data_IF_547303357936
#
_entry.id   IF_547303357936
#
_cell.length_a   1.000
_cell.length_b   1.000
_cell.length_c   1.000
_cell.angle_alpha   90.00
_cell.angle_beta   90.00
_cell.angle_gamma   90.00
#
_symmetry.space_group_name_H-M   'P 1'
#
loop_
_entity.id
_entity.type
_entity.pdbx_description
1 polymer ?
#
# COMPACT_ATOMS: atom_id res chain seq x y z
N UNK A 1 -5.52 -2.21 -3.05
CA UNK A 1 -4.48 -1.67 -3.32
C UNK A 1 -4.77 -0.58 -4.07
N UNK A 2 -4.68 0.96 -4.17
CA UNK A 2 -5.13 1.64 -4.71
C UNK A 2 -4.55 1.89 -5.92
N UNK A 3 -4.70 2.22 -6.98
CA UNK A 3 -4.79 2.19 -8.58
C UNK A 3 -4.19 3.93 -8.94
N UNK A 4 -3.10 3.59 -8.64
CA UNK A 4 -2.63 5.63 -8.84
C UNK A 4 -2.18 5.73 -10.15
N UNK A 5 -2.60 6.65 -10.79
CA UNK A 5 -1.85 7.76 -11.91
C UNK A 5 -1.33 8.90 -12.01
N UNK A 6 -0.39 9.22 -12.75
CA UNK A 6 0.19 10.20 -12.61
C UNK A 6 -0.07 10.98 -13.72
N UNK A 7 -0.51 12.28 -13.18
CA UNK A 7 -1.08 13.61 -14.02
C UNK A 7 0.08 14.75 -14.64
N UNK A 8 0.68 14.66 -14.13
CA UNK A 8 2.25 15.47 -14.56
C UNK A 8 3.28 14.39 -14.17
N UNK A 9 4.28 14.62 -15.53
CA UNK A 9 5.44 13.90 -15.12
C UNK A 9 6.40 14.03 -14.59
N UNK A 10 6.46 12.86 -13.78
CA UNK A 10 7.35 12.61 -12.72
C UNK A 10 8.66 13.30 -13.38
N UNK A 11 9.81 13.94 -12.86
CA UNK A 11 10.97 14.14 -13.55
C UNK A 11 11.78 12.42 -13.77
N UNK A 12 12.03 12.05 -15.30
CA UNK A 12 12.46 10.67 -15.38
C UNK A 12 11.54 9.29 -14.94
N UNK A 13 10.82 8.73 -15.63
CA UNK A 13 10.22 7.58 -15.09
C UNK A 13 11.10 6.96 -14.35
N UNK A 14 11.45 6.37 -13.19
CA UNK A 14 12.40 5.64 -12.26
C UNK A 14 11.90 4.17 -12.86
N UNK A 15 12.87 3.45 -13.83
CA UNK A 15 12.30 1.97 -13.62
C UNK A 15 12.23 1.04 -12.72
N UNK A 16 11.00 0.19 -12.95
CA UNK A 16 10.98 -0.87 -11.29
C UNK A 16 12.78 -1.41 -11.08
N UNK A 17 13.56 -1.93 -11.71
CA UNK A 17 14.57 -2.49 -10.86
C UNK A 17 15.80 -1.05 -10.25
N UNK A 18 15.54 -0.24 -10.28
CA UNK A 18 16.40 1.38 -9.80
C UNK A 18 15.32 1.93 -8.48
N UNK A 19 14.36 1.36 -8.51
CA UNK A 19 13.37 1.42 -7.36
C UNK A 19 13.41 0.10 -6.24
N UNK A 20 14.03 -1.12 -6.38
CA UNK A 20 14.20 -2.03 -5.93
C UNK A 20 15.49 -1.91 -5.03
N UNK A 21 15.35 -1.60 -3.49
CA UNK A 21 16.37 -1.26 -2.46
C UNK A 21 17.62 -2.16 -2.85
N UNK A 22 16.96 -3.64 -2.91
CA UNK A 22 18.45 -4.86 -3.07
C UNK A 22 17.40 -5.99 -4.44
N UNK A 23 18.30 -5.50 -5.66
CA UNK A 23 17.89 -6.67 -6.29
C UNK A 23 18.45 -7.96 -6.38
N UNK A 24 18.83 -8.36 -5.02
CA UNK A 24 19.56 -9.42 -5.24
C UNK A 24 19.42 -10.30 -3.62
N UNK A 25 18.90 -9.65 -2.54
CA UNK A 25 19.04 -9.95 -0.90
C UNK A 25 17.52 -11.01 -1.13
N UNK A 26 17.92 -12.37 -1.02
CA UNK A 26 16.88 -13.28 -0.09
C UNK A 26 15.87 -12.81 0.80
N UNK A 27 14.72 -12.28 0.31
CA UNK A 27 13.90 -11.55 1.34
C UNK A 27 13.39 -12.45 2.65
N UNK A 28 13.90 -13.96 2.38
CA UNK A 28 13.88 -14.86 3.49
C UNK A 28 14.46 -14.64 4.80
N UNK A 29 15.88 -13.96 4.22
CA UNK A 29 16.76 -14.28 5.33
C UNK A 29 16.40 -12.65 6.17
N UNK A 30 15.96 -11.90 5.81
CA UNK A 30 15.35 -10.31 6.13
C UNK A 30 13.86 -10.63 7.05
N UNK A 31 13.11 -10.62 6.35
CA UNK A 31 11.58 -11.05 6.42
C UNK A 31 11.18 -12.61 6.99
N UNK A 32 9.80 -13.09 7.83
CA UNK A 32 9.42 -14.23 7.66
C UNK A 32 8.11 -13.98 7.32
N UNK A 33 8.04 -14.40 6.19
CA UNK A 33 5.81 -14.29 5.57
C UNK A 33 5.44 -15.31 6.64
N UNK A 34 4.30 -15.34 7.10
CA UNK A 34 3.38 -15.35 7.59
C UNK A 34 1.58 -15.88 7.28
N UNK A 35 0.42 -15.71 7.66
CA UNK A 35 -0.68 -15.37 7.15
C UNK A 35 -0.99 -14.51 6.03
N UNK A 36 -1.85 -15.18 5.36
CA UNK A 36 -2.40 -14.38 4.16
C UNK A 36 -3.45 -13.27 4.40
N UNK A 37 -3.30 -12.22 4.31
CA UNK A 37 -3.88 -11.05 4.94
C UNK A 37 -4.91 -10.70 3.38
N UNK A 38 -4.53 -10.46 2.35
CA UNK A 38 -5.56 -10.52 1.54
C UNK A 38 -4.81 -11.10 0.01
N UNK A 39 -5.54 -11.24 -0.89
CA UNK A 39 -5.28 -10.97 -2.59
C UNK A 39 -5.97 -9.77 -3.54
N UNK A 40 -5.29 -9.33 -4.03
CA UNK A 40 -5.26 -8.15 -5.09
C UNK A 40 -5.19 -8.50 -6.40
N UNK A 41 -5.24 -7.45 -7.79
CA UNK A 41 -5.13 -7.60 -8.43
C UNK A 41 -3.64 -8.26 -8.66
N UNK A 42 -2.41 -7.08 -8.59
CA UNK A 42 -0.75 -7.75 -8.72
C UNK A 42 -1.04 -8.90 -8.14
N UNK A 43 -1.05 -9.32 -6.84
CA UNK A 43 -0.56 -10.29 -6.00
C UNK A 43 -1.10 -10.37 -4.77
N UNK A 44 -0.21 -11.35 -3.86
CA UNK A 44 -1.07 -11.67 -2.15
C UNK A 44 -0.26 -10.78 -1.15
N UNK A 45 -1.44 -10.51 -0.20
CA UNK A 45 -0.54 -9.67 0.71
C UNK A 45 -0.36 -10.50 2.14
N UNK A 46 0.42 -10.37 2.70
CA UNK A 46 0.74 -11.53 3.56
C UNK A 46 1.05 -10.38 5.26
N UNK A 47 0.99 -11.16 6.47
CA UNK A 47 1.76 -10.83 7.52
C UNK A 47 3.22 -11.08 7.47
N UNK A 48 4.28 -10.21 7.72
CA UNK A 48 5.67 -10.60 7.39
C UNK A 48 6.22 -9.61 9.03
N UNK A 49 7.37 -10.36 9.34
CA UNK A 49 7.95 -10.19 10.57
C UNK A 49 9.58 -9.96 10.61
N UNK A 50 9.87 -8.73 10.25
CA UNK A 50 11.13 -8.59 10.47
C UNK A 50 12.21 -9.13 11.37
N UNK A 51 12.94 -10.50 10.84
CA UNK A 51 13.96 -11.46 11.74
C UNK A 51 14.60 -10.67 12.66
N UNK A 52 15.29 -9.71 12.17
CA UNK A 52 15.84 -8.92 13.40
C UNK A 52 15.34 -8.25 14.58
N UNK A 53 14.78 -7.89 14.55
CA UNK A 53 13.61 -6.90 15.71
C UNK A 53 12.22 -7.65 16.39
N UNK A 54 11.78 -8.56 15.30
CA UNK A 54 10.62 -9.24 15.32
C UNK A 54 9.48 -8.38 15.33
N UNK A 55 9.49 -6.80 14.44
CA UNK A 55 8.07 -5.88 13.77
C UNK A 55 7.60 -6.73 12.73
N UNK A 56 6.64 -6.20 12.79
CA UNK A 56 5.38 -6.42 12.07
C UNK A 56 5.14 -5.77 11.11
N UNK A 57 4.69 -6.27 9.65
CA UNK A 57 4.89 -5.55 8.40
C UNK A 57 3.87 -6.58 7.67
N UNK A 58 3.31 -5.59 6.60
CA UNK A 58 2.58 -6.09 5.64
C UNK A 58 3.67 -6.48 4.49
N UNK A 59 3.48 -7.67 3.76
CA UNK A 59 3.87 -7.51 2.07
C UNK A 59 3.47 -8.16 0.96
N UNK A 60 3.62 -7.07 0.40
CA UNK A 60 2.51 -7.90 -0.66
C UNK A 60 3.63 -8.34 -2.15
N UNK A 61 3.22 -9.81 -2.22
CA UNK A 61 4.06 -10.44 -2.92
C UNK A 61 3.63 -10.50 -4.42
N UNK A 62 4.33 -9.91 -5.41
CA UNK A 62 3.32 -9.86 -6.86
C UNK A 62 4.42 -10.89 -7.73
N UNK A 63 3.70 -12.17 -8.46
CA UNK A 63 4.62 -12.76 -9.16
C UNK A 63 4.98 -12.57 -10.28
N UNK A 64 6.25 -12.69 -10.58
CA UNK A 64 6.86 -11.81 -12.14
C UNK A 64 5.75 -12.29 -13.27
N UNK A 65 5.52 -13.54 -13.31
CA UNK A 65 4.71 -14.30 -14.30
C UNK A 65 3.42 -13.75 -14.17
N UNK A 66 2.99 -12.40 -13.62
CA UNK A 66 1.67 -11.47 -13.43
C UNK A 66 2.23 -10.49 -14.21
N UNK A 67 4.01 -10.41 -14.82
CA UNK A 67 4.28 -8.85 -14.83
C UNK A 67 4.51 -8.55 -16.40
N UNK A 68 3.52 -9.86 -17.79
CA UNK A 68 4.10 -10.14 -18.72
C UNK A 68 4.18 -8.90 -19.70
N UNK A 69 3.74 -7.89 -19.48
CA UNK A 69 3.22 -6.43 -20.01
C UNK A 69 4.60 -5.40 -19.90
N UNK A 70 4.79 -4.96 -20.74
CA UNK A 70 5.40 -3.49 -20.47
C UNK A 70 4.81 -2.66 -19.47
N UNK A 71 3.48 -2.32 -19.79
CA UNK A 71 2.21 -1.65 -19.24
C UNK A 71 2.12 -1.88 -17.25
N UNK A 72 1.87 -3.51 -17.43
CA UNK A 72 2.20 -3.74 -15.73
C UNK A 72 3.38 -3.68 -14.84
N UNK A 73 5.03 -3.99 -15.88
CA UNK A 73 5.77 -3.89 -15.51
C UNK A 73 5.66 -1.72 -14.80
N UNK A 74 5.37 -1.13 -15.68
CA UNK A 74 5.23 0.30 -15.75
C UNK A 74 3.99 0.34 -14.26
N UNK A 75 2.80 0.02 -14.31
CA UNK A 75 1.76 -0.28 -13.24
C UNK A 75 2.47 -0.21 -11.84
N UNK A 76 3.16 -1.49 -11.38
CA UNK A 76 4.10 -1.86 -10.47
C UNK A 76 5.00 -0.84 -10.40
N UNK A 77 6.09 -0.57 -11.13
CA UNK A 77 6.91 0.56 -10.81
C UNK A 77 6.26 2.10 -10.28
N UNK A 78 5.35 2.03 -11.14
CA UNK A 78 4.64 3.76 -10.49
C UNK A 78 3.67 3.59 -9.10
N UNK A 79 3.20 2.44 -8.87
CA UNK A 79 2.70 2.27 -7.65
C UNK A 79 4.07 2.38 -6.15
N UNK A 80 5.31 1.27 -6.88
CA UNK A 80 6.13 2.17 -6.09
C UNK A 80 6.94 2.91 -5.47
N UNK A 81 7.42 3.86 -6.71
CA UNK A 81 7.44 5.38 -6.60
C UNK A 81 6.20 6.12 -5.63
N UNK A 82 5.30 5.76 -6.57
CA UNK A 82 3.80 6.95 -5.61
C UNK A 82 4.65 6.80 -4.11
N UNK A 83 4.05 5.40 -3.45
CA UNK A 83 4.06 5.04 -2.11
C UNK A 83 5.65 5.32 -1.57
N UNK A 84 6.70 5.56 -2.02
CA UNK A 84 7.83 6.03 -1.58
C UNK A 84 7.71 7.87 -1.68
N UNK A 85 7.43 8.47 -2.38
CA UNK A 85 7.07 9.75 -2.40
C UNK A 85 6.20 10.27 -1.72
N UNK A 86 4.96 9.57 -1.33
CA UNK A 86 3.84 9.96 -0.21
C UNK A 86 4.34 9.49 1.23
N UNK A 87 5.39 9.11 1.14
CA UNK A 87 5.85 8.45 2.91
C UNK A 87 5.57 9.17 3.82
N UNK A 88 5.46 9.06 4.69
CA UNK A 88 5.25 10.16 5.93
C UNK A 88 3.61 10.52 6.12
N UNK A 89 3.46 10.49 5.25
CA UNK A 89 1.88 11.43 5.41
C UNK A 89 0.75 10.46 6.58
N UNK A 90 0.07 10.70 7.55
CA UNK A 90 -0.04 9.86 8.38
C UNK A 90 -1.19 8.94 8.38
N UNK A 91 -2.36 9.13 7.17
CA UNK A 91 -2.95 8.69 6.56
C UNK A 91 -2.67 7.98 5.28
N UNK A 92 -0.98 7.49 4.86
CA UNK A 92 -0.98 7.01 3.58
C UNK A 92 -0.15 5.79 4.41
N UNK A 93 -0.31 4.33 3.54
CA UNK A 93 0.61 3.21 3.95
C UNK A 93 2.10 3.29 3.85
N UNK A 94 2.65 3.52 4.31
CA UNK A 94 3.92 3.79 4.67
C UNK A 94 4.83 2.39 3.72
N UNK A 95 5.94 2.96 2.43
CA UNK A 95 6.47 1.69 2.28
C UNK A 95 7.88 1.67 2.78
N UNK A 96 7.75 0.74 3.82
CA UNK A 96 9.19 0.37 3.94
C UNK A 96 10.63 -0.16 3.38
N UNK A 97 10.60 -1.40 2.22
CA UNK A 97 11.34 -1.32 1.29
C UNK A 97 10.55 -1.80 0.47
N UNK A 98 11.28 -1.98 -1.06
CA UNK A 98 10.76 -2.83 -2.02
C UNK A 98 12.08 -3.96 -3.14
N UNK A 99 11.98 -5.54 -2.96
CA UNK A 99 12.75 -6.24 -2.93
C UNK A 99 12.07 -7.15 -4.41
N UNK A 100 13.37 -7.72 -4.66
CA UNK A 100 13.00 -9.05 -6.10
C UNK A 100 13.77 -10.03 -5.65
N UNK A 101 13.19 -11.15 -6.00
CA UNK A 101 14.09 -12.82 -6.44
C UNK A 101 14.09 -12.95 -8.03
N UNK A 102 14.19 -14.04 -7.89
CA UNK A 102 13.67 -14.90 -9.52
C UNK A 102 12.77 -14.72 -10.36
N UNK A 103 11.61 -14.94 -8.93
CA UNK A 103 10.20 -15.11 -9.24
C UNK A 103 8.98 -14.73 -8.78
N UNK A 104 9.07 -13.16 -8.13
CA UNK A 104 8.11 -12.23 -6.88
C UNK A 104 8.94 -10.81 -6.84
N UNK A 105 8.49 -10.06 -6.89
CA UNK A 105 8.64 -8.52 -6.49
C UNK A 105 7.55 -9.04 -4.88
N UNK A 106 8.37 -8.09 -4.13
CA UNK A 106 8.19 -8.02 -2.84
C UNK A 106 8.06 -6.71 -2.64
N UNK A 107 6.71 -6.02 -1.93
CA UNK A 107 7.08 -4.64 -1.34
C UNK A 107 6.06 -4.54 0.20
N UNK A 108 7.35 -4.56 1.27
CA UNK A 108 7.09 -4.55 2.75
C UNK A 108 6.56 -3.06 3.04
N UNK A 109 5.68 -3.18 3.61
CA UNK A 109 4.70 -2.07 3.96
C UNK A 109 4.43 -2.03 5.15
N UNK A 110 3.85 -0.83 6.11
CA UNK A 110 3.17 -0.79 7.19
C UNK A 110 1.92 -1.66 7.90
N UNK A 111 1.99 -2.23 8.56
CA UNK A 111 0.67 -3.05 8.48
C UNK A 111 -0.49 -2.21 9.03
N UNK A 112 -1.48 -2.53 8.70
CA UNK A 112 -2.74 -2.13 9.01
C UNK A 112 -3.40 -3.32 9.94
N UNK A 113 -4.14 -3.62 10.76
CA UNK A 113 -4.97 -4.55 11.54
C UNK A 113 -6.14 -4.44 11.51
N UNK A 114 -6.63 -3.15 11.51
CA UNK A 114 -8.01 -2.56 11.75
C UNK A 114 -9.13 -3.05 10.85
N UNK A 115 -8.73 -3.85 9.88
CA UNK A 115 -9.88 -3.97 9.01
C UNK A 115 -9.81 -2.84 7.97
N UNK A 116 -11.07 -3.24 6.66
CA UNK A 116 -11.52 -2.17 5.75
C UNK A 116 -12.30 -1.59 6.02
N UNK A 117 -12.36 -0.03 5.64
CA UNK A 117 -13.51 0.99 5.87
C UNK A 117 -15.01 0.42 5.50
N UNK A 118 -15.37 -0.22 4.95
CA UNK A 118 -15.69 -0.87 4.19
C UNK A 118 -17.04 -1.60 5.23
N UNK A 119 -16.18 -2.89 5.44
CA UNK A 119 -16.59 -3.86 6.81
C UNK A 119 -17.18 -3.19 8.07
N UNK A 120 -16.26 -2.13 8.61
CA UNK A 120 -16.64 -0.73 9.75
C UNK A 120 -17.95 -0.66 9.29
N UNK A 121 -17.85 0.06 8.41
CA UNK A 121 -19.48 0.67 8.10
C UNK A 121 -20.81 -0.09 8.24
N UNK A 122 -20.47 -1.31 7.73
CA UNK A 122 -21.62 -2.16 7.75
C UNK A 122 -21.72 -2.49 8.99
N UNK A 123 -20.60 -3.06 9.43
CA UNK A 123 -20.67 -3.22 11.14
C UNK A 123 -21.17 -2.72 11.91
N UNK A 124 -20.98 -1.50 12.09
CA UNK A 124 -21.68 -0.34 12.68
C UNK A 124 -23.30 0.18 12.24
N UNK A 125 -23.39 0.36 10.81
CA UNK A 125 -24.60 0.61 10.54
C UNK A 125 -25.24 1.97 10.48
N UNK A 126 -24.87 2.45 11.39
CA UNK A 126 -24.92 3.81 10.90
C UNK A 126 -23.86 4.88 11.79
N UNK A 127 -23.48 5.78 10.66
CA UNK A 127 -22.65 7.18 11.35
C UNK A 127 -23.32 8.16 11.41
N UNK A 128 -23.15 9.35 12.87
CA UNK A 128 -23.70 10.64 12.74
C UNK A 128 -22.94 11.59 11.52
N UNK A 129 -23.71 12.58 11.11
CA UNK A 129 -22.54 13.23 10.33
C UNK A 129 -21.58 13.53 10.77
N UNK A 130 -21.18 13.86 11.66
CA UNK A 130 -20.22 14.17 12.73
C UNK A 130 -18.73 13.32 12.43
N UNK A 131 -19.36 11.93 12.62
CA UNK A 131 -18.85 10.93 12.03
C UNK A 131 -18.26 10.58 10.79
N UNK A 132 -19.47 10.85 10.03
CA UNK A 132 -18.84 10.57 8.75
C UNK A 132 -17.77 11.75 8.03
N UNK A 133 -18.10 13.08 8.94
CA UNK A 133 -17.07 14.18 8.25
C UNK A 133 -15.88 13.94 8.84
N UNK A 134 -15.60 13.63 9.80
CA UNK A 134 -14.24 13.05 10.37
C UNK A 134 -13.60 11.98 9.26
N UNK A 135 -14.47 11.07 8.69
CA UNK A 135 -14.03 9.96 7.86
C UNK A 135 -13.39 10.54 6.56
N UNK A 136 -14.53 11.50 6.08
CA UNK A 136 -14.23 12.19 4.65
C UNK A 136 -13.53 13.29 4.82
N UNK A 137 -13.31 14.26 5.58
CA UNK A 137 -11.45 14.92 6.16
C UNK A 137 -10.60 14.52 5.64
N UNK A 138 -10.40 12.50 6.41
CA UNK A 138 -9.23 12.44 6.51
C UNK A 138 -8.51 11.48 4.97
N UNK A 139 -9.90 11.07 3.89
CA UNK A 139 -9.70 10.90 2.77
C UNK A 139 -9.63 11.62 1.99
N UNK A 140 -10.11 13.34 2.02
CA UNK A 140 -10.08 13.95 0.97
C UNK A 140 -8.28 14.68 1.39
N UNK A 141 -7.65 14.47 2.45
CA UNK A 141 -6.46 14.64 3.11
C UNK A 141 -5.37 13.28 2.29
N UNK A 142 -5.77 12.31 2.12
CA UNK A 142 -5.40 11.71 0.95
C UNK A 142 -5.12 12.39 -0.25
N UNK A 143 -6.22 12.37 -0.73
CA UNK A 143 -6.57 13.10 -2.16
C UNK A 143 -5.26 14.10 -2.26
N UNK A 144 -5.39 14.81 -1.47
CA UNK A 144 -4.84 16.19 -1.40
C UNK A 144 -3.07 15.66 -1.47
N UNK A 145 -2.71 14.81 -0.58
CA UNK A 145 -1.41 14.69 -0.81
C UNK A 145 -0.93 13.88 -1.95
N UNK A 146 -1.63 13.61 -2.53
CA UNK A 146 -1.64 12.61 -3.91
C UNK A 146 -1.82 13.68 -4.99
N UNK A 147 -2.52 14.53 -4.92
CA UNK A 147 -2.64 15.64 -5.50
C UNK A 147 -1.58 16.30 -5.64
N UNK A 148 -0.86 17.45 -4.61
CA UNK A 148 -0.10 17.80 -4.25
C UNK A 148 1.38 17.31 -4.88
N UNK A 149 1.62 15.90 -4.84
CA UNK A 149 2.36 15.01 -5.94
C UNK A 149 2.14 14.76 -7.23
N UNK A 150 1.44 15.52 -7.62
CA UNK A 150 1.06 15.09 -9.02
C UNK A 150 0.23 13.64 -9.61
N UNK A 151 -0.09 13.10 -8.83
CA UNK A 151 -0.78 11.77 -8.59
C UNK A 151 -2.20 11.92 -8.80
N UNK A 152 -3.01 11.01 -9.16
CA UNK A 152 -4.36 10.70 -8.89
C UNK A 152 -4.37 9.46 -8.43
N UNK A 153 -5.40 9.32 -7.45
CA UNK A 153 -5.66 7.70 -6.55
C UNK A 153 -6.31 6.77 -7.45
N UNK A 154 -7.30 7.00 -8.37
CA UNK A 154 -8.31 6.64 -9.32
C UNK A 154 -9.54 5.38 -9.09
N UNK A 155 -8.88 4.47 -7.73
CA UNK A 155 -9.57 3.93 -7.08
C UNK A 155 -10.03 4.56 -5.45
N UNK A 156 -10.61 5.14 -5.65
CA UNK A 156 -10.97 5.94 -4.33
C UNK A 156 -13.04 5.19 -3.83
N UNK A 157 -12.22 4.35 -3.01
CA UNK A 157 -13.32 3.48 -2.62
C UNK A 157 -12.79 2.67 -1.13
N UNK A 158 -14.03 2.41 -0.28
CA UNK A 158 -14.18 2.03 1.49
C UNK A 158 -13.07 1.05 1.63
N UNK A 159 -13.07 0.17 0.66
CA UNK A 159 -12.33 -1.17 0.53
C UNK A 159 -10.38 -0.74 0.01
N UNK A 160 -10.05 0.34 -0.62
CA UNK A 160 -8.82 1.10 -0.30
C UNK A 160 -8.43 1.83 0.68
N UNK A 161 -9.13 2.12 1.99
CA UNK A 161 -9.28 2.44 3.82
C UNK A 161 -9.11 1.49 4.17
N UNK A 162 -7.52 1.21 5.05
CA UNK A 162 -7.49 0.22 5.83
C UNK A 162 -7.40 1.14 7.52
N UNK A 163 -7.68 0.45 8.57
CA UNK A 163 -7.61 0.84 10.38
C UNK A 163 -6.49 0.47 10.21
N UNK A 164 -5.42 1.17 11.14
CA UNK A 164 -3.92 0.73 11.32
C UNK A 164 -4.11 0.08 12.57
N UNK A 165 -5.43 0.12 13.41
CA UNK A 165 -6.03 -1.22 14.59
C UNK A 165 -7.19 -1.06 14.48
N UNK A 166 -7.36 -1.92 15.97
CA UNK A 166 -8.89 -2.36 16.04
C UNK A 166 -9.93 -1.46 16.80
N UNK A 167 -8.75 -0.70 17.59
CA UNK A 167 -9.62 0.37 18.09
C UNK A 167 -10.15 1.71 17.28
N UNK A 168 -11.64 2.30 18.01
CA UNK A 168 -13.09 3.09 17.14
C UNK A 168 -12.15 4.10 16.72
N UNK A 169 -10.80 4.66 17.76
CA UNK A 169 -10.55 5.91 17.09
C UNK A 169 -9.09 5.70 16.35
N UNK A 170 -8.75 4.45 16.23
CA UNK A 170 -7.86 3.88 14.77
C UNK A 170 -7.83 4.77 13.47
N UNK A 171 -6.06 5.40 13.14
CA UNK A 171 -6.01 6.23 12.44
C UNK A 171 -6.69 5.50 10.98
N UNK A 172 -7.23 6.02 10.19
CA UNK A 172 -7.58 5.50 8.29
C UNK A 172 -6.32 6.23 7.72
N UNK A 173 -6.40 4.80 7.16
CA UNK A 173 -4.97 4.54 5.82
C UNK A 173 -4.77 4.58 4.41
N UNK A 174 -4.82 5.30 3.64
CA UNK A 174 -5.13 4.53 1.82
C UNK A 174 -3.81 3.63 1.84
#
# INVERSE_FOLDING_TARGET
MADFEVLVGFQEHVPLPALLQNATDDLEKLYSLGKKLGEGQFGTTYLCTERATGLQFACKCIPKRKLISSEEIEDVGREVEVMYHLSGHPNIVTLKGAYEDATNVYLVMELCEGGELFDRIIERGTYTEAEAARLTRTIVSVVEACHKSGVVHRDLKPENFLFKTKEDDSVLKA
#
